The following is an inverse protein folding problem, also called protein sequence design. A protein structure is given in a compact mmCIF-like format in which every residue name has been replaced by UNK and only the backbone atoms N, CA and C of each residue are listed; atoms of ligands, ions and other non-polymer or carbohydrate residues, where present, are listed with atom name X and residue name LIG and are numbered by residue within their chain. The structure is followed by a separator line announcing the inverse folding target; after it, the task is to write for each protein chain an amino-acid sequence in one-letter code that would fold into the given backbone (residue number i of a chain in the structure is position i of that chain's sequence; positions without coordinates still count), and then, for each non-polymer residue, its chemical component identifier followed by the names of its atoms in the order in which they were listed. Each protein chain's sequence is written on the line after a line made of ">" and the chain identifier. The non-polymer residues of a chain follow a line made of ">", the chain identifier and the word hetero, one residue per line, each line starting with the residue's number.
data_IF_654394887805
#
_entry.id   IF_654394887805
#
_cell.length_a   1.000
_cell.length_b   1.000
_cell.length_c   1.000
_cell.angle_alpha   90.00
_cell.angle_beta   90.00
_cell.angle_gamma   90.00
#
_symmetry.space_group_name_H-M   'P 1'
#
loop_
_entity.id
_entity.type
_entity.pdbx_description
1 polymer ?
#
# COMPACT_ATOMS: atom_id res chain seq x y z
N UNK A 1 -6.26 28.13 -11.06
CA UNK A 1 -6.55 27.20 -11.74
C UNK A 1 -6.86 25.84 -11.63
N UNK A 2 -8.33 25.57 -11.02
CA UNK A 2 -8.82 24.48 -10.78
C UNK A 2 -8.60 23.12 -10.87
N UNK A 3 -7.68 22.58 -9.73
CA UNK A 3 -7.19 21.16 -10.58
C UNK A 3 -8.26 20.32 -9.85
N UNK A 4 -9.14 19.20 -11.03
CA UNK A 4 -10.55 18.38 -11.29
C UNK A 4 -9.83 17.36 -9.91
N UNK A 5 -8.74 17.21 -9.34
CA UNK A 5 -8.68 16.36 -8.52
C UNK A 5 -8.98 16.34 -7.48
N UNK A 6 -9.71 15.62 -6.20
CA UNK A 6 -9.61 16.21 -4.83
C UNK A 6 -8.64 16.01 -4.06
N UNK A 7 -8.00 16.40 -3.76
CA UNK A 7 -6.38 16.24 -3.02
C UNK A 7 -6.73 15.84 -1.07
N UNK A 8 -6.36 14.55 -1.03
CA UNK A 8 -6.80 14.15 0.44
C UNK A 8 -5.31 14.37 1.38
N UNK A 9 -5.15 14.87 2.22
CA UNK A 9 -3.59 15.15 2.81
C UNK A 9 -3.64 13.26 3.47
N UNK A 10 -2.58 12.58 3.31
CA UNK A 10 -2.52 11.67 4.22
C UNK A 10 -0.80 11.49 4.83
N UNK A 11 -0.76 11.00 5.91
CA UNK A 11 0.61 11.09 7.10
C UNK A 11 0.15 10.14 8.04
N UNK A 12 1.45 9.21 8.10
CA UNK A 12 1.27 8.26 9.07
C UNK A 12 2.00 8.20 10.38
N UNK A 13 1.49 7.67 11.51
CA UNK A 13 2.06 7.54 12.70
C UNK A 13 2.11 6.30 12.86
N UNK A 14 2.94 5.70 13.93
CA UNK A 14 3.03 4.71 14.13
C UNK A 14 1.72 3.84 14.64
N UNK A 15 0.65 4.22 14.98
CA UNK A 15 -0.47 3.74 14.79
C UNK A 15 -1.34 3.70 13.27
N UNK A 16 -1.66 4.99 12.77
CA UNK A 16 -1.57 4.93 11.55
C UNK A 16 -1.34 3.91 10.67
N UNK A 17 -0.01 3.89 10.45
CA UNK A 17 0.86 2.72 9.70
C UNK A 17 0.51 1.55 10.11
N UNK A 18 0.12 0.86 11.26
CA UNK A 18 -0.12 -0.27 11.62
C UNK A 18 -1.78 -0.82 11.24
N UNK A 19 -2.72 0.50 11.35
CA UNK A 19 -3.86 -0.24 11.06
C UNK A 19 -3.81 -0.31 9.53
N UNK A 20 -2.95 0.69 8.61
CA UNK A 20 -3.26 0.26 7.39
C UNK A 20 -2.74 -0.95 6.76
N UNK A 21 -1.36 -1.45 7.01
CA UNK A 21 -0.97 -2.37 7.01
C UNK A 21 -1.26 -3.83 7.60
N UNK A 22 -2.38 -3.89 8.95
CA UNK A 22 -3.15 -4.82 9.23
C UNK A 22 -3.95 -4.73 8.40
N UNK A 23 -4.79 -4.15 7.76
CA UNK A 23 -5.58 -3.82 6.94
C UNK A 23 -5.63 -3.88 5.53
N UNK A 24 -4.28 -4.10 5.03
CA UNK A 24 -4.04 -4.98 3.65
C UNK A 24 -3.48 -6.35 3.98
N UNK A 25 -3.23 -6.89 5.41
CA UNK A 25 -2.84 -8.26 5.65
C UNK A 25 -4.09 -8.72 5.17
N UNK A 26 -5.16 -8.10 5.69
CA UNK A 26 -6.37 -9.01 6.14
C UNK A 26 -7.36 -8.90 4.73
N UNK A 27 -6.84 -8.17 3.49
CA UNK A 27 -7.13 -8.29 2.24
C UNK A 27 -6.64 -9.19 1.55
N UNK A 28 -5.15 -9.46 2.04
CA UNK A 28 -4.33 -10.89 1.29
C UNK A 28 -5.21 -12.34 2.09
N UNK A 29 -5.28 -11.66 3.32
CA UNK A 29 -5.61 -13.38 4.20
C UNK A 29 -6.86 -13.65 3.48
N UNK A 30 -8.01 -12.68 3.11
CA UNK A 30 -9.34 -13.10 2.71
C UNK A 30 -9.17 -13.37 1.52
N UNK A 31 -8.22 -12.90 0.57
CA UNK A 31 -8.31 -13.46 -0.95
C UNK A 31 -8.77 -12.47 -1.61
N UNK A 32 -8.61 -10.99 -1.33
CA UNK A 32 -9.85 -10.13 -1.38
C UNK A 32 -8.60 -9.35 -2.56
N UNK A 33 -7.40 -9.42 -2.28
CA UNK A 33 -6.45 -9.12 -3.36
C UNK A 33 -5.53 -10.00 -3.60
N UNK A 34 -4.74 -10.26 -4.37
CA UNK A 34 -3.80 -11.38 -4.59
C UNK A 34 -2.60 -10.82 -5.47
N UNK A 35 -1.05 -11.28 -5.63
CA UNK A 35 0.10 -11.34 -5.91
C UNK A 35 -0.05 -11.33 -7.74
N UNK A 36 -0.02 -11.10 -8.16
CA UNK A 36 -0.15 -10.82 -9.63
C UNK A 36 1.08 -11.91 -10.17
N UNK A 37 0.74 -12.29 -11.33
CA UNK A 37 1.41 -13.61 -11.53
C UNK A 37 2.95 -12.64 -12.01
N UNK A 38 4.10 -13.40 -11.76
CA UNK A 38 4.91 -13.41 -12.29
C UNK A 38 5.65 -12.94 -13.63
N UNK A 39 5.38 -14.07 -14.25
CA UNK A 39 5.39 -14.45 -15.60
C UNK A 39 4.95 -12.71 -16.51
N UNK A 40 3.61 -12.21 -16.31
CA UNK A 40 3.54 -11.33 -17.01
C UNK A 40 3.46 -9.80 -16.32
N UNK A 41 4.06 -9.65 -15.38
CA UNK A 41 3.91 -7.98 -14.75
C UNK A 41 5.79 -8.04 -14.02
N UNK A 42 6.05 -7.09 -14.93
CA UNK A 42 7.50 -6.97 -13.94
C UNK A 42 7.52 -6.35 -12.48
N UNK A 43 9.10 -6.47 -11.73
CA UNK A 43 8.92 -6.37 -10.46
C UNK A 43 8.30 -6.94 -9.57
N UNK A 44 7.46 -8.29 -9.92
CA UNK A 44 6.60 -9.08 -8.67
C UNK A 44 7.74 -9.65 -7.86
N UNK A 45 8.75 -10.22 -8.38
CA UNK A 45 9.81 -10.47 -7.61
C UNK A 45 10.43 -9.68 -6.32
N UNK A 46 10.33 -8.56 -6.91
CA UNK A 46 10.91 -7.27 -5.69
C UNK A 46 9.79 -7.56 -4.42
N UNK A 47 8.36 -6.83 -5.29
CA UNK A 47 7.17 -7.25 -4.45
C UNK A 47 7.12 -8.30 -3.21
N UNK A 48 7.21 -9.52 -3.95
CA UNK A 48 7.27 -10.78 -2.93
C UNK A 48 8.45 -10.52 -1.95
N UNK A 49 10.02 -10.25 -1.93
CA UNK A 49 10.89 -9.55 -1.29
C UNK A 49 10.72 -8.86 -0.11
N UNK A 50 9.90 -7.58 -0.87
CA UNK A 50 9.78 -6.23 -0.09
C UNK A 50 8.62 -7.23 1.20
N UNK A 51 7.42 -7.59 0.84
CA UNK A 51 6.66 -8.44 1.40
C UNK A 51 6.59 -9.15 2.42
N UNK A 52 7.81 -10.31 1.64
CA UNK A 52 8.05 -11.44 2.50
C UNK A 52 8.90 -10.87 3.68
N UNK A 53 9.47 -9.93 3.62
CA UNK A 53 10.64 -9.08 4.48
C UNK A 53 9.43 -8.24 5.61
N UNK A 54 8.63 -7.48 5.49
CA UNK A 54 8.14 -6.57 6.13
C UNK A 54 7.62 -7.02 7.47
N UNK A 55 7.93 -6.61 8.26
CA UNK A 55 7.90 -7.72 9.64
C UNK A 55 6.75 -6.37 10.99
N UNK A 56 6.05 -7.55 11.67
CA UNK A 56 5.64 -6.09 12.86
C UNK A 56 6.50 -6.38 14.33
N UNK A 57 6.96 -5.66 15.00
CA UNK A 57 7.34 -5.33 16.30
C UNK A 57 6.85 -4.54 17.04
N UNK A 58 7.00 -5.19 18.50
CA UNK A 58 5.86 -4.62 19.51
C UNK A 58 7.47 -3.53 20.08
N UNK A 59 6.91 -2.35 20.20
CA UNK A 59 7.80 -1.21 21.03
C UNK A 59 7.85 -1.42 22.26
N UNK A 60 8.70 -0.77 23.18
CA UNK A 60 8.47 -0.46 24.50
C UNK A 60 7.27 -0.32 25.39
N UNK A 61 6.74 0.60 24.41
CA UNK A 61 5.24 1.41 24.72
C UNK A 61 4.09 -0.07 24.26
N UNK A 62 4.57 -0.47 23.74
CA UNK A 62 3.45 -1.94 23.80
C UNK A 62 2.64 -1.64 22.30
N UNK A 63 2.81 -0.29 21.53
CA UNK A 63 2.43 0.19 20.48
C UNK A 63 3.22 -0.98 19.45
N UNK A 64 2.59 -1.68 18.01
CA UNK A 64 3.08 -2.20 16.74
C UNK A 64 4.22 -0.81 16.04
N UNK A 65 4.87 -1.51 15.73
CA UNK A 65 5.76 -0.53 14.84
C UNK A 65 6.15 -1.87 13.33
N UNK A 66 5.97 -1.50 11.68
CA UNK A 66 6.32 -1.78 11.31
C UNK A 66 7.21 -1.58 10.16
N UNK A 67 8.02 -2.48 9.84
CA UNK A 67 9.16 -1.51 8.90
C UNK A 67 9.73 -3.22 8.25
N UNK A 68 10.56 -2.80 6.83
CA UNK A 68 11.29 -4.17 6.63
C UNK A 68 12.96 -3.93 7.56
N UNK A 69 13.51 -5.09 7.15
CA UNK A 69 14.86 -5.46 7.71
C UNK A 69 15.98 -4.40 7.11
N UNK A 70 16.40 -4.03 8.00
CA UNK A 70 18.10 -2.71 7.01
C UNK A 70 18.63 -3.94 5.80
N UNK A 71 18.44 -2.71 4.75
CA UNK A 71 18.64 -2.95 3.54
C UNK A 71 17.64 -3.73 2.82
N UNK A 72 16.51 -3.76 3.08
CA UNK A 72 15.27 -4.21 2.52
C UNK A 72 14.15 -2.85 1.78
N UNK A 73 13.98 -2.49 1.05
CA UNK A 73 12.90 -1.54 1.23
C UNK A 73 11.87 -1.46 1.50
N UNK A 74 10.70 -0.96 1.82
CA UNK A 74 9.05 -1.08 1.72
C UNK A 74 8.20 0.00 1.15
N UNK A 75 8.93 0.44 0.34
CA UNK A 75 8.09 0.99 -0.71
C UNK A 75 7.03 0.45 -1.59
N UNK A 76 7.30 -0.83 -1.76
CA UNK A 76 6.16 -1.27 -2.43
C UNK A 76 5.16 -1.93 -1.71
N UNK A 77 5.48 -1.93 -0.35
CA UNK A 77 4.38 -2.27 0.81
C UNK A 77 3.57 -1.10 1.10
N UNK A 78 4.14 0.18 1.55
CA UNK A 78 3.44 1.35 1.53
C UNK A 78 2.60 2.04 0.61
N UNK A 79 3.35 1.45 -0.78
CA UNK A 79 2.40 1.93 -2.27
C UNK A 79 1.46 1.09 -1.74
N UNK A 80 1.03 -0.44 -2.04
CA UNK A 80 0.44 -1.38 -1.64
C UNK A 80 -0.56 -0.78 -0.61
N UNK A 81 -0.56 -0.17 0.47
CA UNK A 81 -0.94 -0.25 1.67
C UNK A 81 -1.93 0.81 1.44
N UNK A 82 -1.21 2.28 1.21
CA UNK A 82 -1.70 3.71 0.62
C UNK A 82 -3.20 3.54 -0.23
N UNK A 83 -2.73 2.58 -1.53
CA UNK A 83 -3.90 2.58 -2.77
C UNK A 83 -5.16 1.59 -1.90
N UNK A 84 -4.77 0.62 -1.10
CA UNK A 84 -5.50 -0.05 -0.94
C UNK A 84 -6.94 0.81 0.57
N UNK A 85 -6.07 1.42 1.52
CA UNK A 85 -6.42 2.52 2.02
C UNK A 85 -7.39 3.30 1.29
N UNK A 86 -6.68 3.92 0.42
CA UNK A 86 -7.35 4.81 -0.49
C UNK A 86 -8.75 4.28 -1.11
N UNK A 87 -8.69 3.29 -1.71
CA UNK A 87 -9.92 2.67 -2.40
C UNK A 87 -11.09 2.11 -1.35
N UNK A 88 -10.86 1.84 -0.21
CA UNK A 88 -11.64 1.92 0.43
C UNK A 88 -12.15 3.17 1.35
N UNK A 89 -11.99 3.98 1.22
CA UNK A 89 -12.03 5.41 1.78
C UNK A 89 -13.25 5.95 0.96
N UNK A 90 -12.78 5.73 -0.55
CA UNK A 90 -13.75 6.12 -1.21
C UNK A 90 -15.02 5.62 -1.73
N UNK A 91 -16.23 6.09 -1.15
CA UNK A 91 -17.12 5.61 -2.05
C UNK A 91 -16.74 5.75 -3.73
N UNK A 92 -16.68 4.67 -4.40
CA UNK A 92 -16.51 4.44 -6.08
C UNK A 92 -17.24 5.57 -7.19
N UNK A 93 -16.19 6.61 -6.92
CA UNK A 93 -17.25 7.90 -7.86
C UNK A 93 -17.48 7.11 -9.41
N UNK A 94 -18.50 7.60 -10.17
CA UNK A 94 -19.74 6.61 -10.41
C UNK A 94 -18.95 5.89 -12.13
N UNK A 95 -17.65 6.74 -11.71
CA UNK A 95 -16.91 6.23 -13.08
C UNK A 95 -15.18 5.95 -12.38
N UNK A 96 -14.51 5.04 -12.47
CA UNK A 96 -12.87 5.20 -12.54
C UNK A 96 -12.48 5.08 -13.78
N UNK A 97 -12.34 6.22 -14.26
CA UNK A 97 -11.44 6.39 -15.92
C UNK A 97 -9.75 6.18 -15.38
N UNK A 98 -9.53 5.13 -16.10
CA UNK A 98 -8.07 4.86 -16.01
C UNK A 98 -7.45 6.04 -17.28
N UNK A 99 -7.01 6.90 -16.62
CA UNK A 99 -6.11 8.21 -18.11
C UNK A 99 -4.36 7.73 -18.17
N UNK A 100 -4.38 7.51 -19.50
CA UNK A 100 -2.77 7.71 -19.72
C UNK A 100 -2.19 8.71 -18.52
N UNK A 101 -1.06 8.64 -17.99
CA UNK A 101 -0.42 9.40 -17.00
C UNK A 101 0.52 10.25 -18.50
N UNK A 102 0.14 11.62 -17.95
CA UNK A 102 0.29 12.77 -19.11
C UNK A 102 2.10 13.00 -18.49
N UNK A 103 2.80 12.67 -17.41
CA UNK A 103 3.47 12.96 -17.43
C UNK A 103 4.74 12.23 -17.74
N UNK A 104 4.84 11.13 -18.42
CA UNK A 104 5.39 9.77 -19.07
C UNK A 104 5.20 9.86 -20.73
N UNK A 105 6.04 11.02 -21.44
CA UNK A 105 5.74 10.41 -22.79
C UNK A 105 7.51 10.37 -23.61
#
# INVERSE_FOLDING_TARGET
>A
KDIPYHLVDFWTSLQSKAAIIEDLALAFEGGVISIPDPDRFVNVERMIIEMEAFRGKRTKTGIMSYSAPKHIHDDIVMSLAIAWHGLKQDKPPAEVRIRKNVFYN
#
